data_IF_371330575778
#
_entry.id   IF_371330575778
#
_cell.length_a   1.000
_cell.length_b   1.000
_cell.length_c   1.000
_cell.angle_alpha   90.00
_cell.angle_beta   90.00
_cell.angle_gamma   90.00
#
_symmetry.space_group_name_H-M   'P 1'
#
loop_
_entity.id
_entity.type
_entity.pdbx_description
1 polymer ?
#
# COMPACT_ATOMS: atom_id res chain seq x y z
N UNK A 1 -6.54 -4.99 -3.46
CA UNK A 1 -5.82 -5.76 -3.61
C UNK A 1 -5.18 -6.15 -2.32
N UNK A 2 -4.75 -7.37 -1.49
CA UNK A 2 -4.70 -7.87 0.19
C UNK A 2 -2.89 -8.14 -0.61
N UNK A 3 -2.47 -7.27 -0.07
CA UNK A 3 -0.83 -7.68 0.32
C UNK A 3 -0.54 -7.55 1.44
N UNK A 4 0.08 -9.31 2.29
CA UNK A 4 0.81 -9.07 3.24
C UNK A 4 2.08 -9.05 2.93
N UNK A 5 2.72 -8.06 4.19
CA UNK A 5 3.45 -7.48 4.06
C UNK A 5 4.38 -8.54 5.27
N UNK A 6 5.07 -9.38 5.13
CA UNK A 6 5.95 -9.71 6.18
C UNK A 6 6.85 -8.75 7.07
N UNK A 7 6.77 -8.21 8.65
CA UNK A 7 7.16 -7.94 9.44
C UNK A 7 8.75 -8.06 9.33
N UNK A 8 9.69 -6.76 9.39
CA UNK A 8 11.07 -6.94 9.70
C UNK A 8 11.59 -6.09 8.57
N UNK A 9 12.30 -5.60 8.81
CA UNK A 9 13.36 -4.57 8.33
C UNK A 9 14.40 -4.93 6.89
N UNK A 10 14.32 -6.31 7.16
CA UNK A 10 15.10 -6.89 6.38
C UNK A 10 14.52 -7.40 5.24
N UNK A 11 13.13 -7.42 5.27
CA UNK A 11 12.36 -7.82 3.83
C UNK A 11 11.65 -6.69 3.43
N UNK A 12 11.85 -5.13 3.58
CA UNK A 12 11.48 -4.04 3.14
C UNK A 12 12.19 -3.60 2.06
N UNK A 13 13.30 -4.03 1.30
CA UNK A 13 13.88 -4.18 0.28
C UNK A 13 12.53 -5.19 -0.87
N UNK A 14 12.75 -6.01 -0.67
CA UNK A 14 11.42 -7.25 -1.19
C UNK A 14 10.40 -6.97 -1.13
N UNK A 15 9.75 -6.53 -0.05
CA UNK A 15 8.32 -5.89 0.21
C UNK A 15 7.87 -4.92 -0.45
N UNK A 16 8.78 -3.84 -0.79
CA UNK A 16 8.87 -2.83 -1.94
C UNK A 16 8.76 -3.22 -3.13
N UNK A 17 9.41 -4.09 -3.19
CA UNK A 17 9.87 -4.60 -4.99
C UNK A 17 8.44 -5.26 -5.62
N UNK A 18 8.31 -5.96 -4.65
CA UNK A 18 6.49 -7.13 -4.52
C UNK A 18 5.92 -6.06 -4.56
N UNK A 19 5.39 -4.87 -4.11
CA UNK A 19 4.50 -4.18 -4.26
C UNK A 19 4.34 -3.28 -5.36
N UNK A 20 5.34 -2.81 -5.71
CA UNK A 20 5.76 -2.24 -6.81
C UNK A 20 5.58 -2.63 -8.59
N UNK A 21 5.86 -4.20 -8.39
CA UNK A 21 5.32 -5.36 -9.01
C UNK A 21 4.08 -5.40 -9.74
N UNK A 22 3.45 -5.36 -8.17
CA UNK A 22 1.97 -5.52 -8.09
C UNK A 22 1.30 -4.19 -8.62
N UNK A 23 1.67 -2.86 -8.51
CA UNK A 23 1.09 -2.10 -9.01
C UNK A 23 1.19 -1.80 -10.56
N UNK A 24 2.53 -1.89 -10.67
CA UNK A 24 2.34 -1.89 -12.46
C UNK A 24 1.70 -2.84 -13.04
N UNK A 25 1.05 -4.40 -12.35
CA UNK A 25 0.14 -5.08 -13.19
C UNK A 25 -1.04 -4.85 -13.32
N UNK A 26 -1.25 -3.88 -11.88
CA UNK A 26 -2.88 -3.54 -11.91
C UNK A 26 -3.12 -2.41 -12.57
N UNK A 27 -2.11 -1.41 -12.76
CA UNK A 27 -1.89 0.26 -13.86
C UNK A 27 -2.23 -0.90 -14.98
N UNK A 28 -1.15 -1.75 -15.53
CA UNK A 28 -2.12 -2.50 -16.79
C UNK A 28 -3.13 -3.09 -17.27
N UNK A 29 -3.81 -3.70 -16.23
CA UNK A 29 -4.99 -4.48 -15.97
C UNK A 29 -6.36 -3.48 -15.73
N UNK A 30 -5.78 -2.25 -16.02
CA UNK A 30 -6.95 -1.29 -16.11
C UNK A 30 -6.90 0.04 -15.11
N UNK A 31 -6.57 -0.71 -13.72
CA UNK A 31 -6.77 -0.01 -12.65
C UNK A 31 -5.82 1.55 -12.16
N UNK A 32 -6.63 2.43 -11.70
CA UNK A 32 -6.35 3.87 -11.90
C UNK A 32 -6.06 3.93 -9.81
N UNK A 33 -5.88 3.39 -9.28
CA UNK A 33 -5.52 3.71 -7.81
C UNK A 33 -5.99 2.22 -6.99
N UNK A 34 -5.11 2.31 -5.81
CA UNK A 34 -5.28 0.83 -5.02
C UNK A 34 -5.64 1.44 -3.33
N UNK A 35 -6.30 0.85 -2.92
CA UNK A 35 -6.45 0.84 -1.50
C UNK A 35 -5.79 -0.31 -0.84
N UNK A 36 -5.77 -0.20 0.07
CA UNK A 36 -4.58 -0.37 1.75
C UNK A 36 -5.04 -0.05 2.69
N UNK A 37 -5.18 -1.27 3.57
CA UNK A 37 -5.80 -1.27 5.03
C UNK A 37 -4.17 -1.77 5.61
N UNK A 38 -4.36 -1.03 6.91
CA UNK A 38 -3.43 -1.59 7.76
C UNK A 38 -3.30 -0.93 9.29
N UNK A 39 -2.83 -1.95 10.25
CA UNK A 39 -3.18 -1.14 11.68
C UNK A 39 -2.21 -0.11 11.97
N UNK A 40 -3.09 1.36 12.48
CA UNK A 40 -2.61 2.48 12.79
C UNK A 40 -1.40 2.45 13.32
N UNK A 41 -1.40 1.47 14.59
CA UNK A 41 0.18 1.02 15.13
C UNK A 41 1.49 0.45 13.92
N UNK A 42 1.28 0.05 12.71
CA UNK A 42 1.89 -0.31 11.70
C UNK A 42 2.93 0.76 11.27
N UNK A 43 3.67 1.29 11.83
CA UNK A 43 4.50 2.18 11.96
C UNK A 43 5.60 1.94 10.03
N UNK A 44 6.12 0.72 10.13
CA UNK A 44 6.84 0.82 9.34
C UNK A 44 6.68 0.27 7.53
N UNK A 45 5.36 -0.52 8.18
CA UNK A 45 4.36 -0.91 6.69
C UNK A 45 3.78 0.64 6.64
N UNK A 46 3.27 1.57 7.27
CA UNK A 46 2.76 3.17 6.35
C UNK A 46 4.32 3.86 5.88
N UNK A 47 5.34 3.58 6.44
CA UNK A 47 6.60 4.45 5.97
C UNK A 47 6.73 3.63 4.73
N UNK A 48 6.53 2.54 4.22
CA UNK A 48 6.55 2.05 3.27
C UNK A 48 5.72 2.47 2.00
N UNK A 49 4.02 2.07 2.62
CA UNK A 49 3.40 2.67 1.86
C UNK A 49 4.18 3.92 1.09
N UNK A 50 3.88 4.88 2.09
CA UNK A 50 3.99 6.38 2.06
C UNK A 50 5.25 6.28 0.83
N UNK A 51 6.30 5.71 1.22
CA UNK A 51 7.37 5.87 0.17
C UNK A 51 6.96 5.60 -1.20
N UNK A 52 5.82 4.76 -1.37
CA UNK A 52 5.19 4.36 -2.50
C UNK A 52 4.51 5.27 -3.41
N UNK A 53 3.96 6.64 -2.86
CA UNK A 53 3.40 7.24 -2.86
C UNK A 53 1.47 6.85 -2.75
N UNK A 54 1.55 5.89 -1.25
CA UNK A 54 0.25 6.05 -0.68
C UNK A 54 0.04 7.22 -0.09
N UNK A 55 -1.18 7.72 0.42
CA UNK A 55 -1.59 8.75 1.42
C UNK A 55 -2.71 8.21 1.85
N UNK A 56 -2.69 9.14 3.08
CA UNK A 56 -3.93 8.56 3.87
C UNK A 56 -5.52 8.95 3.34
N UNK A 57 -6.37 8.17 3.31
CA UNK A 57 -7.67 8.56 2.88
C UNK A 57 -8.59 8.58 4.25
N UNK A 58 -8.60 7.52 4.88
CA UNK A 58 -9.14 7.57 6.45
C UNK A 58 -8.70 6.81 7.43
N UNK A 59 -9.53 6.90 8.79
CA UNK A 59 -9.48 6.58 9.82
C UNK A 59 -10.47 5.52 10.14
N UNK A 60 -10.58 4.07 10.36
CA UNK A 60 -11.19 3.26 10.77
C UNK A 60 -11.21 2.74 11.79
N UNK A 61 -11.98 3.45 13.48
CA UNK A 61 -11.94 3.11 14.36
C UNK A 61 -12.42 1.75 14.66
N UNK A 62 -11.41 1.15 15.83
CA UNK A 62 -11.66 -0.21 16.33
C UNK A 62 -12.33 -0.91 14.98
N UNK A 63 -11.47 -1.17 14.21
CA UNK A 63 -11.15 -1.89 13.05
C UNK A 63 -10.54 -3.42 12.91
N UNK A 64 -9.61 -3.40 13.59
CA UNK A 64 -9.01 -4.64 13.90
C UNK A 64 -9.55 -5.43 15.07
N UNK A 65 -9.42 -6.34 15.28
CA UNK A 65 -9.69 -7.04 16.83
C UNK A 65 -8.83 -7.66 17.13
N UNK A 66 -8.20 -8.05 18.65
CA UNK A 66 -7.39 -8.86 18.86
C UNK A 66 -5.67 -8.57 18.95
N UNK A 67 -5.23 -6.99 19.22
CA UNK A 67 -6.11 -6.32 20.43
C UNK A 67 -6.89 -5.39 19.15
N UNK A 68 -7.95 -5.05 19.65
CA UNK A 68 -8.62 -3.28 19.02
C UNK A 68 -7.73 -2.70 19.06
N UNK A 69 -7.69 -2.49 17.32
CA UNK A 69 -6.77 -1.15 17.26
C UNK A 69 -7.58 -0.80 16.04
N UNK A 70 -7.27 0.51 15.86
CA UNK A 70 -8.12 1.61 14.62
C UNK A 70 -7.33 0.85 13.27
N UNK A 71 -8.09 0.86 12.01
CA UNK A 71 -7.42 0.90 10.78
C UNK A 71 -7.38 2.38 10.14
N UNK A 72 -5.94 1.84 9.55
CA UNK A 72 -5.59 3.05 8.25
C UNK A 72 -5.85 2.45 7.31
N UNK A 73 -6.84 3.52 6.08
CA UNK A 73 -6.83 3.17 4.71
C UNK A 73 -6.18 3.92 4.16
N UNK A 74 -5.33 3.43 3.45
CA UNK A 74 -4.25 4.29 2.52
C UNK A 74 -5.06 4.17 0.62
N UNK A 75 -4.42 5.45 -0.30
CA UNK A 75 -5.15 5.04 -1.43
C UNK A 75 -3.49 5.77 -2.05
N UNK A 76 -3.38 5.19 -3.13
CA UNK A 76 -2.81 5.57 -4.15
C UNK A 76 -3.23 5.68 -5.58
N UNK A 77 -3.60 6.84 -5.77
CA UNK A 77 -4.17 7.33 -7.34
C UNK A 77 -2.83 7.78 -8.30
N UNK A 78 -3.19 7.64 -9.31
CA UNK A 78 -2.63 7.80 -10.82
C UNK A 78 -2.03 6.83 -11.40
N UNK A 79 -2.30 5.67 -10.92
CA UNK A 79 -1.99 4.38 -11.72
C UNK A 79 -2.23 4.52 -13.15
N UNK A 80 -0.83 3.90 -14.28
CA UNK A 80 -0.93 4.34 -15.38
C UNK A 80 -0.80 5.46 -15.99
N UNK A 81 -0.61 6.58 -15.65
CA UNK A 81 -0.68 7.92 -15.81
C UNK A 81 0.79 8.01 -15.83
N UNK A 82 1.01 8.56 -17.27
CA UNK A 82 2.65 9.38 -17.65
C UNK A 82 3.49 9.95 -16.12
N UNK A 83 4.47 9.36 -16.54
CA UNK A 83 5.83 9.65 -15.51
C UNK A 83 5.31 8.44 -13.84
N UNK A 84 4.09 8.16 -14.15
CA UNK A 84 4.26 6.76 -13.03
C UNK A 84 4.95 5.21 -12.70
N UNK A 85 5.15 4.55 -12.05
CA UNK A 85 5.56 3.74 -12.06
C UNK A 85 4.83 2.75 -12.77
N UNK A 86 4.28 2.59 -12.85
CA UNK A 86 2.92 1.61 -13.69
C UNK A 86 2.71 1.90 -15.03
N UNK A 87 3.09 3.22 -15.23
CA UNK A 87 3.16 3.25 -17.06
C UNK A 87 4.30 3.33 -17.93
N UNK A 88 4.91 2.67 -17.52
CA UNK A 88 6.00 1.96 -18.11
C UNK A 88 5.59 0.90 -19.54
N UNK A 89 5.76 1.53 -20.57
CA UNK A 89 5.65 0.57 -21.42
C UNK A 89 6.32 -1.12 -21.41
#
# INVERSE_FOLDING_TARGET
MNLAVAPGQRRRGLARRLLGVALRRAARAGARRALLELRVGNSGALALYESLGFRRLSLRREYYREPVEDGLVLVREGLGEPGEPGAEP
#
